data_IF_913524504520
#
_entry.id   IF_913524504520
#
_cell.length_a   1.000
_cell.length_b   1.000
_cell.length_c   1.000
_cell.angle_alpha   90.00
_cell.angle_beta   90.00
_cell.angle_gamma   90.00
#
_symmetry.space_group_name_H-M   'P 1'
#
loop_
_entity.id
_entity.type
_entity.pdbx_description
1 polymer ?
#
# COMPACT_ATOMS: atom_id res chain seq x y z
N UNK A 1 28.48 -17.36 -24.52
CA UNK A 1 27.95 -18.77 -22.98
C UNK A 1 27.01 -18.41 -23.03
N UNK A 2 25.98 -19.81 -23.24
CA UNK A 2 24.29 -19.48 -22.57
C UNK A 2 23.88 -19.62 -21.07
N UNK A 3 23.20 -19.22 -20.90
CA UNK A 3 22.79 -19.10 -19.13
C UNK A 3 21.21 -19.48 -19.63
N UNK A 4 21.20 -20.99 -19.60
CA UNK A 4 19.82 -21.39 -19.54
C UNK A 4 19.61 -22.09 -18.34
N UNK A 5 18.74 -21.42 -17.25
CA UNK A 5 18.04 -22.13 -16.20
C UNK A 5 16.97 -22.11 -16.06
N UNK A 6 16.17 -22.84 -16.18
CA UNK A 6 14.69 -23.58 -16.48
C UNK A 6 14.14 -23.53 -14.98
N UNK A 7 14.09 -22.38 -14.17
CA UNK A 7 12.98 -22.54 -13.12
C UNK A 7 11.94 -21.60 -13.46
N UNK A 8 10.87 -22.14 -14.49
CA UNK A 8 9.46 -21.55 -14.32
C UNK A 8 8.37 -21.95 -13.10
N UNK A 9 9.03 -21.39 -11.42
CA UNK A 9 8.53 -21.52 -10.21
C UNK A 9 6.93 -20.83 -10.70
N UNK A 10 5.62 -21.00 -10.42
CA UNK A 10 4.16 -21.14 -10.99
C UNK A 10 4.02 -19.61 -10.62
N UNK A 11 4.19 -18.67 -11.62
CA UNK A 11 4.05 -17.08 -11.78
C UNK A 11 2.39 -16.89 -11.33
N UNK A 12 1.46 -17.30 -9.96
CA UNK A 12 0.56 -16.17 -9.52
C UNK A 12 0.33 -15.19 -10.32
N UNK A 13 -0.40 -15.15 -10.70
CA UNK A 13 -1.04 -13.96 -11.66
C UNK A 13 -2.21 -13.35 -10.90
N UNK A 14 -2.03 -12.40 -9.98
CA UNK A 14 -3.09 -11.97 -9.59
C UNK A 14 -4.09 -11.08 -10.06
N UNK A 15 -5.30 -11.23 -9.93
CA UNK A 15 -6.53 -10.75 -10.87
C UNK A 15 -7.03 -9.68 -8.96
N UNK A 16 -7.15 -8.70 -9.43
CA UNK A 16 -8.09 -8.01 -8.70
C UNK A 16 -8.85 -7.27 -8.97
N UNK A 17 -10.12 -7.02 -9.30
CA UNK A 17 -11.17 -6.02 -9.89
C UNK A 17 -11.06 -6.82 -11.01
N UNK A 18 -10.83 -7.94 -11.77
CA UNK A 18 -10.25 -7.76 -13.11
C UNK A 18 -9.65 -7.47 -14.20
N UNK A 19 -8.49 -6.80 -13.07
CA UNK A 19 -7.24 -6.58 -13.78
C UNK A 19 -6.43 -8.02 -13.23
N UNK A 20 -5.56 -7.59 -14.22
CA UNK A 20 -4.40 -9.16 -13.88
C UNK A 20 -2.88 -8.00 -14.47
N UNK A 21 -2.46 -8.35 -12.73
CA UNK A 21 -1.09 -7.36 -12.75
C UNK A 21 -0.06 -8.00 -13.58
N UNK A 22 0.54 -7.32 -14.46
CA UNK A 22 2.22 -8.18 -14.71
C UNK A 22 3.06 -8.11 -14.43
N UNK A 23 3.04 -7.82 -13.23
CA UNK A 23 4.09 -7.86 -12.19
C UNK A 23 3.75 -9.23 -11.26
N UNK A 24 5.23 -10.09 -11.03
CA UNK A 24 4.78 -11.26 -10.65
C UNK A 24 4.92 -11.10 -9.07
N UNK A 25 3.94 -11.82 -7.76
CA UNK A 25 3.73 -11.40 -6.78
C UNK A 25 5.02 -12.42 -6.27
N UNK A 26 6.15 -11.16 -5.19
CA UNK A 26 7.07 -11.78 -4.25
C UNK A 26 7.01 -13.05 -3.63
N UNK A 27 8.34 -13.92 -3.46
CA UNK A 27 7.80 -15.01 -2.20
C UNK A 27 7.36 -14.85 -1.61
N UNK A 28 7.13 -15.75 -0.46
CA UNK A 28 6.79 -15.26 1.07
C UNK A 28 7.88 -15.56 1.72
N UNK A 29 8.17 -15.06 2.31
CA UNK A 29 9.41 -15.51 3.24
C UNK A 29 8.95 -16.42 4.29
N UNK A 30 9.97 -17.56 4.54
CA UNK A 30 9.75 -18.65 5.94
C UNK A 30 8.88 -17.88 7.16
N UNK A 31 9.31 -16.89 7.51
CA UNK A 31 8.77 -16.02 9.01
C UNK A 31 7.52 -15.46 8.70
N UNK A 32 6.82 -15.02 7.20
CA UNK A 32 5.76 -14.82 6.78
C UNK A 32 4.81 -15.95 6.89
N UNK A 33 5.31 -17.18 6.33
CA UNK A 33 4.80 -18.21 5.77
C UNK A 33 4.44 -19.13 7.25
N UNK A 34 4.97 -19.12 8.71
CA UNK A 34 4.74 -19.34 9.65
C UNK A 34 3.98 -18.74 10.37
N UNK A 35 3.36 -17.50 9.63
CA UNK A 35 2.36 -16.49 10.89
C UNK A 35 1.49 -17.55 10.48
N UNK A 36 0.84 -17.89 9.38
CA UNK A 36 -0.35 -18.77 8.84
C UNK A 36 -0.69 -19.95 9.69
N UNK A 37 0.01 -20.22 10.48
CA UNK A 37 -0.12 -21.86 11.62
C UNK A 37 -0.55 -20.82 13.07
N UNK A 38 0.01 -19.52 13.38
CA UNK A 38 0.23 -18.56 14.29
C UNK A 38 -1.02 -18.90 15.45
N UNK A 39 -0.91 -19.08 16.75
CA UNK A 39 -2.03 -19.59 17.68
C UNK A 39 -1.64 -18.05 17.96
N UNK A 40 -1.02 -17.47 18.16
CA UNK A 40 -1.17 -16.05 19.01
C UNK A 40 -2.22 -14.90 17.69
N UNK A 41 -2.66 -13.91 18.10
CA UNK A 41 -3.75 -13.09 17.16
C UNK A 41 -2.36 -12.28 15.99
N UNK A 42 -2.66 -12.32 14.56
CA UNK A 42 -1.88 -12.08 13.96
C UNK A 42 -3.10 -10.33 13.37
N UNK A 43 -2.21 -9.20 13.61
CA UNK A 43 -2.68 -7.74 13.09
C UNK A 43 -2.13 -7.44 11.88
N UNK A 44 -2.74 -6.45 11.07
CA UNK A 44 -2.07 -6.23 10.08
C UNK A 44 -2.40 -4.56 9.73
N UNK A 45 -1.53 -3.55 9.75
CA UNK A 45 -1.62 -2.20 9.93
C UNK A 45 -1.79 -1.68 8.73
N UNK A 46 -3.08 -0.67 8.34
CA UNK A 46 -3.80 -0.74 7.08
C UNK A 46 -3.52 1.03 7.48
N UNK A 47 -2.99 1.56 6.03
CA UNK A 47 -2.47 2.97 5.90
C UNK A 47 -3.19 3.39 4.57
N UNK A 48 -3.58 2.59 4.30
CA UNK A 48 -4.46 3.46 2.46
C UNK A 48 -5.27 2.39 2.03
N UNK A 49 -5.33 1.73 0.92
CA UNK A 49 -6.78 1.39 -0.15
C UNK A 49 -7.76 -0.02 1.08
N UNK A 50 -6.59 -0.43 1.80
CA UNK A 50 -6.71 -1.83 2.95
C UNK A 50 -7.78 -0.81 3.90
N UNK A 51 -7.57 -0.27 4.54
CA UNK A 51 -8.63 0.30 5.42
C UNK A 51 -10.58 0.66 4.56
N UNK A 52 -10.62 1.18 3.64
CA UNK A 52 -11.71 1.49 3.24
C UNK A 52 -11.99 0.34 1.97
N UNK A 53 -11.59 -0.97 1.56
CA UNK A 53 -11.33 -1.98 0.57
C UNK A 53 -10.34 -2.99 1.22
N UNK A 54 -10.49 -3.69 2.54
CA UNK A 54 -9.65 -4.84 2.70
C UNK A 54 -9.20 -5.92 2.22
N UNK A 55 -10.53 -6.63 1.55
CA UNK A 55 -10.62 -7.56 0.56
C UNK A 55 -9.80 -8.51 0.86
N UNK A 56 -10.07 -8.76 2.05
CA UNK A 56 -9.41 -9.90 3.20
C UNK A 56 -10.37 -10.49 4.22
N UNK A 57 -10.81 -11.28 4.53
CA UNK A 57 -11.57 -11.89 5.72
C UNK A 57 -10.42 -10.77 7.27
N UNK A 58 -11.39 -10.49 7.99
CA UNK A 58 -10.70 -9.97 9.31
C UNK A 58 -12.17 -10.16 10.50
N UNK A 59 -11.62 -10.70 11.98
CA UNK A 59 -12.44 -10.16 12.61
C UNK A 59 -12.70 -9.15 13.40
N UNK A 60 -11.70 -8.38 13.50
CA UNK A 60 -11.71 -7.14 14.34
C UNK A 60 -11.27 -6.32 13.49
N UNK A 61 -11.63 -4.66 13.68
CA UNK A 61 -10.38 -3.78 13.26
C UNK A 61 -10.72 -2.38 14.13
N UNK A 62 -9.44 -1.75 14.71
CA UNK A 62 -9.40 -1.12 15.97
C UNK A 62 -8.85 0.79 14.68
N UNK A 63 -9.11 1.93 15.28
CA UNK A 63 -8.13 2.88 14.92
C UNK A 63 -6.71 2.88 15.51
N UNK A 64 -5.94 2.77 14.52
CA UNK A 64 -4.41 2.61 15.21
C UNK A 64 -3.48 3.74 14.58
N UNK A 65 -2.65 4.88 15.57
CA UNK A 65 -1.40 5.29 15.56
C UNK A 65 -0.78 4.73 15.37
N UNK A 66 0.65 4.80 14.17
CA UNK A 66 1.88 4.52 14.19
C UNK A 66 2.77 5.46 13.81
N UNK A 67 4.02 5.27 15.31
CA UNK A 67 4.72 6.17 15.08
C UNK A 67 6.12 5.40 14.44
N UNK A 68 7.20 6.61 13.93
CA UNK A 68 7.90 6.23 13.12
C UNK A 68 7.63 5.81 11.50
N UNK A 69 6.96 5.91 11.31
CA UNK A 69 6.23 6.27 10.05
C UNK A 69 5.36 6.73 9.41
N UNK A 70 4.71 7.30 7.97
CA UNK A 70 4.17 8.17 7.48
C UNK A 70 3.48 7.71 6.03
N UNK A 71 2.58 7.99 5.86
CA UNK A 71 1.77 7.60 4.31
C UNK A 71 2.33 8.95 3.47
N UNK A 72 2.81 8.74 2.06
CA UNK A 72 2.88 9.75 1.02
C UNK A 72 3.05 9.19 -0.18
N UNK A 73 2.75 9.97 -1.07
CA UNK A 73 2.85 9.83 -2.34
C UNK A 73 4.68 9.25 -2.93
N UNK A 74 4.98 8.59 -2.91
CA UNK A 74 6.63 8.26 -2.74
C UNK A 74 7.14 7.17 -3.58
N UNK A 75 6.10 6.53 -4.32
CA UNK A 75 6.07 5.47 -5.61
C UNK A 75 5.36 5.86 -6.57
N UNK A 76 6.60 5.47 -7.75
CA UNK A 76 6.16 5.38 -9.16
C UNK A 76 5.45 4.48 -9.21
N UNK A 77 4.39 4.87 -10.34
CA UNK A 77 3.21 4.06 -10.86
C UNK A 77 3.48 4.28 -12.17
N UNK A 78 3.90 2.83 -12.52
CA UNK A 78 4.20 2.42 -14.25
C UNK A 78 2.99 2.09 -14.72
N UNK A 79 2.00 1.42 -13.95
CA UNK A 79 0.92 0.63 -14.57
C UNK A 79 -0.49 0.97 -14.58
N UNK A 80 -0.53 1.14 -13.23
CA UNK A 80 -2.23 1.48 -12.41
C UNK A 80 -2.27 2.76 -12.59
N UNK A 81 -1.52 3.85 -12.30
CA UNK A 81 -1.91 5.27 -11.85
C UNK A 81 -0.79 5.91 -13.12
N UNK A 82 -0.06 5.71 -14.06
CA UNK A 82 0.85 5.90 -14.68
C UNK A 82 1.29 5.11 -16.00
N UNK A 83 1.85 5.00 -17.26
CA UNK A 83 2.19 4.29 -18.02
C UNK A 83 4.76 4.39 -18.00
N UNK A 84 4.80 3.21 -18.25
CA UNK A 84 6.65 3.55 -18.50
C UNK A 84 7.13 4.58 -18.15
N UNK A 85 6.68 5.39 -19.89
CA UNK A 85 6.69 6.81 -20.37
C UNK A 85 6.54 7.64 -19.22
N UNK A 86 5.42 7.86 -19.38
CA UNK A 86 4.70 8.98 -18.11
C UNK A 86 4.24 8.02 -16.51
N UNK A 87 5.28 7.89 -15.61
CA UNK A 87 5.05 7.19 -14.36
C UNK A 87 3.75 7.94 -13.57
N UNK A 88 2.79 7.70 -12.51
CA UNK A 88 2.00 8.60 -11.74
C UNK A 88 2.74 8.56 -10.37
N UNK A 89 2.10 8.39 -9.24
CA UNK A 89 2.52 8.22 -8.16
C UNK A 89 1.06 7.36 -7.05
N UNK A 90 1.80 6.72 -6.61
CA UNK A 90 0.80 5.65 -5.59
C UNK A 90 1.26 6.02 -4.12
N UNK A 91 0.43 5.47 -3.30
CA UNK A 91 0.84 5.78 -1.35
C UNK A 91 1.41 4.60 -1.08
N UNK A 92 2.26 5.09 -0.43
CA UNK A 92 3.74 4.31 0.42
C UNK A 92 3.43 4.83 2.02
N UNK A 93 3.91 3.18 2.79
CA UNK A 93 4.10 4.08 3.87
C UNK A 93 5.58 3.83 4.01
N UNK A 94 6.24 5.06 4.34
CA UNK A 94 7.59 5.37 4.24
C UNK A 94 8.02 6.12 5.69
N UNK A 95 9.48 5.65 6.22
CA UNK A 95 9.87 6.04 7.38
C UNK A 95 9.76 7.66 8.09
N UNK A 96 9.68 8.05 9.02
CA UNK A 96 9.40 8.81 10.13
C UNK A 96 8.47 9.54 10.24
N UNK A 97 8.14 10.46 11.06
CA UNK A 97 6.74 10.94 11.41
C UNK A 97 5.65 9.84 11.82
N UNK A 98 4.23 10.03 11.67
CA UNK A 98 3.34 9.08 12.17
C UNK A 98 2.57 8.89 11.56
N UNK A 99 0.98 8.11 11.17
CA UNK A 99 0.48 7.60 10.36
C UNK A 99 -0.87 7.35 11.56
N UNK A 100 -1.65 7.84 11.08
CA UNK A 100 -3.08 7.49 11.67
C UNK A 100 -3.56 6.53 10.52
N UNK A 101 -3.51 5.29 10.96
CA UNK A 101 -4.60 3.94 10.31
C UNK A 101 -5.37 3.23 11.06
N UNK A 102 -5.23 1.85 10.43
CA UNK A 102 -6.17 0.97 11.61
C UNK A 102 -5.57 -0.44 11.46
N UNK A 103 -5.61 -0.85 12.79
CA UNK A 103 -5.35 -2.15 13.03
C UNK A 103 -6.48 -3.32 12.64
N UNK A 104 -6.18 -4.13 11.54
CA UNK A 104 -7.44 -5.31 11.50
C UNK A 104 -6.42 -6.70 12.40
N UNK A 105 -7.47 -7.58 12.90
CA UNK A 105 -7.47 -8.44 13.57
C UNK A 105 -7.66 -9.46 12.27
N UNK A 106 -6.69 -10.40 11.89
CA UNK A 106 -6.98 -11.50 11.08
C UNK A 106 -8.20 -12.45 11.55
N UNK A 107 -8.78 -13.38 10.96
CA UNK A 107 -9.49 -14.74 11.78
C UNK A 107 -8.55 -15.27 12.10
N UNK A 108 -8.57 -16.22 13.10
CA UNK A 108 -7.76 -17.18 13.52
C UNK A 108 -8.76 -18.43 12.75
N UNK A 109 -9.68 -18.92 12.31
CA UNK A 109 -10.07 -19.66 11.25
C UNK A 109 -9.84 -19.50 9.92
N UNK A 110 -9.29 -19.46 9.60
CA UNK A 110 -9.05 -19.77 7.69
C UNK A 110 -7.91 -18.54 7.92
N UNK A 111 -6.75 -18.32 8.65
CA UNK A 111 -6.24 -17.32 9.07
C UNK A 111 -4.47 -17.64 7.71
N UNK A 112 -4.32 -18.53 7.32
CA UNK A 112 -3.37 -18.77 6.14
C UNK A 112 -3.91 -18.41 4.89
N UNK A 113 -5.21 -18.93 4.65
CA UNK A 113 -5.92 -18.29 3.55
C UNK A 113 -5.83 -16.63 3.33
N UNK A 114 -5.95 -16.07 4.66
CA UNK A 114 -6.09 -14.42 4.84
C UNK A 114 -4.92 -14.12 4.76
N UNK A 115 -3.82 -14.76 4.90
CA UNK A 115 -2.05 -14.22 5.02
C UNK A 115 -2.23 -14.05 3.29
N UNK A 116 -2.51 -15.21 2.90
CA UNK A 116 -1.94 -15.50 1.05
C UNK A 116 -2.81 -14.40 0.18
N UNK A 117 -4.13 -14.10 0.88
CA UNK A 117 -4.51 -12.95 0.32
C UNK A 117 -4.29 -11.64 0.15
N UNK A 118 -4.09 -11.12 1.18
CA UNK A 118 -3.36 -10.11 1.26
C UNK A 118 -2.16 -10.32 0.32
N UNK A 119 -1.43 -11.09 1.04
CA UNK A 119 0.15 -11.36 0.48
C UNK A 119 0.26 -10.88 -1.20
N UNK A 120 -0.61 -11.91 -1.96
CA UNK A 120 -0.66 -12.15 -3.08
C UNK A 120 -1.23 -10.65 -3.54
N UNK A 121 -2.12 -9.49 -3.15
CA UNK A 121 -2.27 -7.96 -3.33
C UNK A 121 -1.30 -6.86 -3.05
N UNK A 122 -0.63 -7.57 -1.96
CA UNK A 122 0.57 -6.02 -1.30
C UNK A 122 1.92 -6.67 -1.80
N UNK A 123 2.38 -7.73 -2.05
CA UNK A 123 3.27 -7.82 -3.00
C UNK A 123 3.05 -8.10 -4.43
N UNK A 124 2.50 -7.62 -5.23
CA UNK A 124 2.48 -7.42 -6.56
C UNK A 124 3.66 -6.49 -6.71
N UNK A 125 5.09 -6.82 -7.59
CA UNK A 125 5.57 -5.69 -8.28
C UNK A 125 7.07 -4.96 -7.30
N UNK A 126 6.97 -5.73 -6.19
CA UNK A 126 7.94 -5.82 -5.72
C UNK A 126 8.48 -4.35 -4.64
N UNK A 127 7.36 -3.40 -4.65
CA UNK A 127 7.45 -2.30 -4.21
C UNK A 127 7.62 -2.16 -2.70
N UNK A 128 7.21 -3.07 -2.07
CA UNK A 128 6.73 -3.25 -0.58
C UNK A 128 7.55 -4.50 -0.30
N UNK A 129 7.78 -4.07 1.27
CA UNK A 129 8.32 -5.52 2.36
C UNK A 129 7.40 -5.74 3.60
N UNK A 130 6.91 -6.65 4.04
CA UNK A 130 6.29 -6.41 5.42
C UNK A 130 7.09 -6.30 6.27
N UNK A 131 6.81 -5.88 7.54
CA UNK A 131 7.63 -5.44 8.66
C UNK A 131 6.92 -5.23 9.84
N UNK A 132 7.28 -6.18 11.05
CA UNK A 132 6.53 -6.11 12.03
C UNK A 132 6.48 -4.61 12.79
N UNK A 133 5.48 -3.94 13.58
CA UNK A 133 5.80 -2.39 13.82
C UNK A 133 4.89 -2.94 15.46
N UNK A 134 4.81 -1.81 15.98
CA UNK A 134 3.90 -1.42 16.89
C UNK A 134 2.61 -0.46 17.06
N UNK A 135 1.68 -0.44 17.18
CA UNK A 135 0.58 0.65 16.71
C UNK A 135 0.31 0.93 18.49
N UNK A 136 -0.33 1.91 18.50
CA UNK A 136 -1.64 1.83 19.70
C UNK A 136 -2.74 1.72 19.35
N UNK A 137 -3.42 1.07 20.15
CA UNK A 137 -5.22 0.93 20.08
C UNK A 137 -5.69 1.53 21.17
N UNK A 138 -7.23 1.82 21.30
CA UNK A 138 -7.97 2.32 22.63
C UNK A 138 -7.36 1.41 23.87
N UNK A 139 -7.23 0.09 23.69
CA UNK A 139 -7.26 -0.79 24.53
C UNK A 139 -5.56 -1.21 24.95
N UNK A 140 -4.57 -0.21 23.81
CA UNK A 140 -3.23 -0.19 24.34
C UNK A 140 -2.30 -0.70 23.51
N UNK A 141 -0.93 -1.14 23.17
CA UNK A 141 -0.28 -0.91 22.08
C UNK A 141 -0.06 -2.42 22.07
N UNK A 142 0.07 -3.16 20.62
CA UNK A 142 -0.15 -4.40 20.10
C UNK A 142 0.34 -4.37 18.87
N UNK A 143 1.34 -5.14 18.80
CA UNK A 143 2.30 -5.83 17.36
C UNK A 143 1.29 -6.32 15.92
N UNK A 144 1.68 -5.71 15.51
CA UNK A 144 1.28 -5.52 14.08
C UNK A 144 2.65 -5.87 12.83
N UNK A 145 1.92 -6.25 11.70
CA UNK A 145 2.45 -6.18 10.68
C UNK A 145 1.69 -5.28 9.43
N UNK A 146 3.34 -4.64 8.70
CA UNK A 146 2.74 -3.52 7.51
C UNK A 146 3.22 -3.52 6.38
N UNK A 147 3.05 -3.20 5.53
CA UNK A 147 3.55 -2.92 4.08
C UNK A 147 4.04 -1.87 4.03
N UNK A 148 5.75 -1.51 3.77
CA UNK A 148 6.34 -0.51 3.80
C UNK A 148 6.94 -0.19 2.46
N UNK A 149 7.18 1.03 2.15
CA UNK A 149 8.39 0.95 1.17
C UNK A 149 9.55 0.20 1.02
N UNK A 150 9.61 -0.06 -0.01
CA UNK A 150 11.03 -0.72 -0.50
C UNK A 150 12.19 0.77 -1.14
N UNK A 151 12.92 1.44 -0.29
CA UNK A 151 13.89 2.16 -0.52
C UNK A 151 15.14 2.20 -1.42
N UNK A 152 15.30 0.64 -1.81
CA UNK A 152 16.12 0.42 -2.42
C UNK A 152 15.69 0.17 -3.94
N UNK A 153 14.80 0.58 -4.02
CA UNK A 153 13.95 0.35 -5.54
C UNK A 153 13.62 1.01 -6.28
N UNK A 154 13.87 1.14 -7.65
CA UNK A 154 13.67 2.41 -9.12
C UNK A 154 12.56 2.68 -8.64
N UNK A 155 11.47 2.44 -8.26
CA UNK A 155 10.25 2.88 -8.12
C UNK A 155 10.11 4.01 -6.78
N UNK A 156 10.97 3.75 -5.78
CA UNK A 156 10.73 4.67 -4.72
C UNK A 156 11.39 6.05 -5.18
N UNK A 157 10.36 7.04 -5.36
CA UNK A 157 10.46 8.34 -5.73
C UNK A 157 11.02 9.11 -4.82
N UNK A 158 11.20 8.76 -3.49
CA UNK A 158 12.36 9.69 -2.67
C UNK A 158 10.79 10.39 -1.70
N UNK A 159 11.68 11.35 -1.71
CA UNK A 159 11.10 12.60 -0.95
C UNK A 159 10.46 13.55 -2.07
N UNK A 160 9.49 13.86 -2.65
CA UNK A 160 9.12 14.91 -3.89
C UNK A 160 8.76 16.22 -2.96
N UNK A 161 9.13 17.31 -3.49
CA UNK A 161 8.42 18.58 -3.00
C UNK A 161 6.73 18.50 -3.66
N UNK A 162 5.63 19.59 -2.35
CA UNK A 162 4.59 19.22 -3.06
C UNK A 162 4.30 19.41 -4.30
N UNK A 163 4.99 20.85 -5.23
CA UNK A 163 4.73 21.25 -6.54
C UNK A 163 5.20 19.72 -7.66
N UNK A 164 6.27 19.42 -7.08
CA UNK A 164 6.52 17.96 -7.97
C UNK A 164 5.41 16.95 -7.92
N UNK A 165 5.44 16.46 -6.73
CA UNK A 165 4.50 15.14 -6.47
C UNK A 165 3.32 16.14 -7.16
N UNK A 166 2.62 17.13 -6.70
CA UNK A 166 1.22 17.83 -7.59
C UNK A 166 0.95 17.71 -9.45
N UNK A 167 2.34 17.74 -9.52
CA UNK A 167 2.64 17.86 -11.20
C UNK A 167 2.53 16.78 -11.88
N UNK A 168 3.23 15.68 -11.29
CA UNK A 168 2.97 13.94 -11.65
C UNK A 168 1.62 13.60 -11.88
N UNK A 169 0.59 14.01 -10.65
CA UNK A 169 -0.11 13.37 -10.03
C UNK A 169 -1.45 13.95 -10.99
N UNK A 170 -1.68 15.08 -11.13
CA UNK A 170 -2.31 16.33 -11.81
C UNK A 170 -2.35 15.20 -13.32
N UNK A 171 -1.59 15.18 -14.01
CA UNK A 171 -1.42 14.16 -15.57
C UNK A 171 -0.98 13.21 -15.78
N UNK A 172 -0.87 11.87 -14.44
CA UNK A 172 -0.69 10.62 -14.82
C UNK A 172 -2.17 10.10 -15.00
N UNK A 173 -1.91 8.72 -16.17
CA UNK A 173 -3.50 8.24 -16.09
C UNK A 173 -2.24 6.85 -16.50
N UNK A 174 -2.93 5.72 -15.82
CA UNK A 174 -2.74 4.25 -15.95
C UNK A 174 -3.69 3.49 -16.27
N UNK A 175 -3.44 1.89 -16.14
CA UNK A 175 -4.60 1.19 -16.38
C UNK A 175 -5.64 1.11 -15.48
N UNK A 176 -6.01 1.42 -14.13
CA UNK A 176 -6.77 1.24 -13.39
C UNK A 176 -7.31 3.55 -12.98
N UNK A 177 -6.87 3.91 -13.80
CA UNK A 177 -7.29 5.03 -13.60
C UNK A 177 -6.40 6.88 -13.48
N UNK A 178 -6.72 7.58 -13.34
CA UNK A 178 -6.09 8.68 -12.67
C UNK A 178 -4.92 8.50 -11.44
N UNK A 179 -4.24 9.60 -11.74
CA UNK A 179 -3.41 9.76 -10.39
C UNK A 179 -4.66 10.52 -9.66
N UNK A 180 -4.94 11.84 -10.24
CA UNK A 180 -5.79 12.54 -9.56
C UNK A 180 -7.26 11.94 -9.12
N UNK A 181 -8.07 11.03 -9.65
CA UNK A 181 -8.96 10.31 -8.95
C UNK A 181 -8.38 9.46 -7.75
N UNK A 182 -7.42 8.79 -7.64
CA UNK A 182 -6.56 7.62 -6.75
C UNK A 182 -6.15 8.85 -5.65
N UNK A 183 -5.84 10.12 -5.35
CA UNK A 183 -5.61 10.93 -4.34
C UNK A 183 -6.37 11.28 -3.88
N UNK A 184 -7.86 11.78 -5.09
CA UNK A 184 -9.51 12.50 -4.48
C UNK A 184 -9.49 11.17 -3.37
N UNK A 185 -10.14 10.33 -4.05
CA UNK A 185 -10.64 8.60 -3.32
C UNK A 185 -9.60 8.48 -1.77
N UNK A 186 -8.58 8.36 -1.89
CA UNK A 186 -7.96 8.24 -0.80
C UNK A 186 -8.05 9.64 0.18
N UNK A 187 -8.10 10.20 -0.36
CA UNK A 187 -8.07 11.80 0.73
C UNK A 187 -9.75 11.59 1.59
N UNK A 188 -10.96 11.55 0.80
CA UNK A 188 -12.52 11.16 0.76
C UNK A 188 -12.36 10.32 1.79
N UNK A 189 -11.63 9.06 1.54
CA UNK A 189 -11.90 7.57 3.09
C UNK A 189 -11.20 8.27 3.39
N UNK A 190 -10.21 9.28 3.78
CA UNK A 190 -9.93 9.12 5.16
C UNK A 190 -9.86 9.98 5.72
N UNK A 191 -11.18 11.39 5.41
CA UNK A 191 -12.13 11.67 6.09
C UNK A 191 -13.14 11.23 6.23
N UNK A 192 -13.87 10.48 5.68
CA UNK A 192 -14.95 9.27 5.81
C UNK A 192 -14.48 8.52 7.28
N UNK A 193 -13.11 8.50 7.59
CA UNK A 193 -13.09 6.96 8.52
C UNK A 193 -12.22 8.43 9.53
N UNK A 194 -12.77 9.75 9.39
CA UNK A 194 -11.91 11.20 10.73
C UNK A 194 -10.54 10.94 10.96
N UNK A 195 -10.03 11.13 9.76
CA UNK A 195 -8.53 10.72 9.73
C UNK A 195 -8.40 12.11 9.07
N UNK A 196 -7.53 12.97 9.79
CA UNK A 196 -7.06 14.25 9.05
C UNK A 196 -5.57 13.73 8.62
N UNK A 197 -4.80 13.42 7.56
CA UNK A 197 -3.59 14.03 6.78
C UNK A 197 -3.62 15.21 6.30
N UNK A 198 -2.86 16.33 7.09
CA UNK A 198 -2.73 17.43 6.36
C UNK A 198 -1.57 17.42 5.28
N UNK A 199 -0.69 16.71 5.17
CA UNK A 199 0.17 16.64 3.81
C UNK A 199 -0.49 16.20 2.59
N UNK A 200 -1.46 15.25 2.78
CA UNK A 200 -2.52 14.98 1.80
C UNK A 200 -3.16 15.87 1.08
N UNK A 201 -4.24 16.23 2.39
CA UNK A 201 -5.14 17.61 1.98
C UNK A 201 -4.34 18.50 1.34
N UNK A 202 -3.44 19.26 1.80
CA UNK A 202 -2.54 20.46 0.80
C UNK A 202 -2.19 19.58 -0.02
N UNK A 203 -1.79 18.27 -0.86
CA UNK A 203 -1.63 17.40 -1.92
C UNK A 203 -2.38 17.45 -2.70
N UNK A 204 -3.99 17.37 -2.43
CA UNK A 204 -4.88 17.28 -3.27
C UNK A 204 -5.54 18.68 -3.63
N UNK A 205 -5.00 19.76 -2.44
CA UNK A 205 -5.70 20.82 -2.77
C UNK A 205 -4.61 21.55 -4.09
N UNK A 206 -3.57 21.05 -4.01
CA UNK A 206 -2.36 21.49 -5.34
C UNK A 206 -2.96 20.73 -6.49
N UNK A 207 -3.37 19.46 -6.60
CA UNK A 207 -3.60 19.35 -7.73
C UNK A 207 -4.47 19.59 -8.35
N UNK A 208 -5.49 20.00 -7.38
CA UNK A 208 -7.01 20.29 -7.79
C UNK A 208 -6.77 21.86 -8.72
N UNK A 209 -6.02 22.60 -8.05
CA UNK A 209 -5.30 23.91 -8.32
C UNK A 209 -4.98 24.23 -9.90
N UNK A 210 -3.96 22.97 -9.85
CA UNK A 210 -2.86 22.90 -11.35
C UNK A 210 -4.26 22.06 -12.15
N UNK A 211 -5.04 21.29 -12.28
CA UNK A 211 -6.40 20.66 -13.26
C UNK A 211 -7.04 22.06 -13.53
N UNK A 212 -7.38 22.75 -13.02
CA UNK A 212 -8.05 24.47 -13.05
C UNK A 212 -7.48 25.21 -14.27
N UNK A 213 -6.12 25.01 -14.16
CA UNK A 213 -5.18 26.20 -15.09
C UNK A 213 -5.24 25.10 -16.31
N UNK A 214 -5.19 23.98 -16.73
CA UNK A 214 -5.12 23.11 -17.99
C UNK A 214 -6.39 23.29 -18.89
#
# INVERSE_FOLDING_TARGET
>A
MRWDDGSYSLRMTLQVNGYVSPYPVDPMPDWVAALRDSAAPVWLFAYGSLMWNPEMPFAERRPAPLRGWHRSFCLYSRDYRGTPERPGLVLGLDRGGSCQGMAYRLPQDGLGAAIDQVWAREMAGEVYRMRPVSVTTPEGRIGAYAFVVRRDRPDYAGRLSLDDAARIIAVATGGRGTGRDYLANTVRHLEELGIADGPLHRLHERVEALAQQS
#
